data_IF_511558042679
#
_entry.id   IF_511558042679
#
_cell.length_a   1.000
_cell.length_b   1.000
_cell.length_c   1.000
_cell.angle_alpha   90.00
_cell.angle_beta   90.00
_cell.angle_gamma   90.00
#
_symmetry.space_group_name_H-M   'P 1'
#
loop_
_entity.id
_entity.type
_entity.pdbx_description
1 polymer ?
#
# COMPACT_ATOMS: atom_id res chain seq x y z
N UNK A 1 9.09 4.71 13.10
CA UNK A 1 8.82 4.57 11.79
C UNK A 1 7.50 3.54 11.86
N UNK A 2 6.81 4.22 11.11
CA UNK A 2 5.47 3.37 10.88
C UNK A 2 5.71 2.34 10.18
N UNK A 3 5.53 0.93 10.03
CA UNK A 3 5.68 -0.20 9.05
C UNK A 3 5.08 -0.18 7.85
N UNK A 4 5.37 -0.11 6.91
CA UNK A 4 4.40 -0.45 5.51
C UNK A 4 4.73 -1.15 4.90
N UNK A 5 3.07 -1.88 4.56
CA UNK A 5 2.51 -2.57 4.16
C UNK A 5 2.23 -2.60 2.46
N UNK A 6 2.56 -3.14 1.88
CA UNK A 6 1.77 -3.16 0.39
C UNK A 6 1.36 -4.33 -0.02
N UNK A 7 -0.39 -4.51 -0.48
CA UNK A 7 -0.22 -5.77 -1.41
C UNK A 7 -0.18 -5.64 -2.31
N UNK A 8 0.21 -6.25 -3.18
CA UNK A 8 0.51 -6.16 -4.66
C UNK A 8 0.36 -7.53 -6.01
N UNK A 9 0.29 -7.29 -7.19
CA UNK A 9 -0.03 -8.47 -8.04
C UNK A 9 1.36 -8.43 -8.78
N UNK A 10 1.67 -9.74 -9.61
CA UNK A 10 2.96 -9.69 -10.24
C UNK A 10 2.62 -8.59 -11.34
N UNK A 11 1.49 -8.44 -12.05
CA UNK A 11 0.97 -7.71 -13.23
C UNK A 11 0.43 -6.59 -13.03
N UNK A 12 0.96 -5.55 -12.13
CA UNK A 12 0.25 -4.29 -11.76
C UNK A 12 1.14 -3.11 -11.89
N UNK A 13 0.66 -1.99 -12.79
CA UNK A 13 1.60 -0.86 -13.22
C UNK A 13 1.19 0.06 -11.77
N UNK A 14 -0.06 -0.12 -11.48
CA UNK A 14 0.05 0.97 -10.21
C UNK A 14 0.59 0.32 -8.72
N UNK A 15 1.08 -1.23 -8.77
CA UNK A 15 2.00 -1.54 -7.83
C UNK A 15 3.44 -0.86 -7.83
N UNK A 16 3.78 -1.10 -9.05
CA UNK A 16 5.00 -0.23 -9.16
C UNK A 16 5.22 1.03 -8.75
N UNK A 17 4.48 1.94 -9.46
CA UNK A 17 4.03 3.40 -9.15
C UNK A 17 4.33 3.77 -7.66
N UNK A 18 3.64 3.07 -6.81
CA UNK A 18 3.29 3.14 -5.75
C UNK A 18 4.13 3.06 -4.95
N UNK A 19 4.91 1.19 -4.85
CA UNK A 19 6.42 1.15 -4.59
C UNK A 19 7.73 2.32 -4.87
N UNK A 20 7.19 2.76 -5.87
CA UNK A 20 8.20 3.83 -7.22
C UNK A 20 8.14 5.02 -6.39
N UNK A 21 6.88 5.70 -5.40
CA UNK A 21 6.88 6.54 -4.64
C UNK A 21 7.32 6.52 -2.83
N UNK A 22 7.17 5.13 -2.33
CA UNK A 22 7.29 4.35 -1.14
C UNK A 22 9.17 4.70 -1.31
N UNK A 23 9.80 4.28 -2.19
CA UNK A 23 11.03 4.25 -2.60
C UNK A 23 11.95 5.28 -2.60
N UNK A 24 11.23 6.57 -2.97
CA UNK A 24 11.56 7.81 -3.57
C UNK A 24 11.55 8.89 -1.85
N UNK A 25 11.03 8.41 -0.95
CA UNK A 25 10.46 8.64 0.55
C UNK A 25 11.70 8.15 1.45
N UNK A 26 12.63 6.92 0.31
CA UNK A 26 13.37 6.41 1.39
C UNK A 26 12.58 5.40 2.36
N UNK A 27 11.82 5.11 2.67
CA UNK A 27 11.04 4.15 3.04
C UNK A 27 11.04 2.53 2.70
N UNK A 28 11.82 2.19 3.97
CA UNK A 28 10.81 0.46 3.77
C UNK A 28 9.59 -0.02 3.98
N UNK A 29 9.53 -0.68 3.13
CA UNK A 29 7.61 -1.39 2.95
C UNK A 29 8.13 -2.89 3.23
N UNK A 30 7.26 -3.46 3.48
CA UNK A 30 6.49 -4.92 3.45
C UNK A 30 5.67 -5.43 1.97
N UNK A 31 6.53 -5.71 1.07
CA UNK A 31 5.41 -6.50 0.11
C UNK A 31 4.67 -7.42 0.04
N UNK A 32 3.48 -7.79 -0.08
CA UNK A 32 2.92 -9.00 0.71
C UNK A 32 2.65 -9.27 -1.48
N UNK A 33 2.52 -10.28 -2.50
CA UNK A 33 2.16 -10.55 -3.68
C UNK A 33 1.28 -11.52 -3.50
N UNK A 34 -0.01 -11.03 -3.38
CA UNK A 34 -1.28 -12.28 -3.33
C UNK A 34 -1.41 -12.62 -5.18
N UNK A 35 -0.67 -12.54 -5.99
CA UNK A 35 -0.77 -13.16 -7.01
C UNK A 35 -1.06 -14.99 -7.35
N UNK A 36 -2.04 -15.26 -7.02
CA UNK A 36 -2.42 -16.90 -7.10
C UNK A 36 -2.51 -17.15 -5.55
N UNK A 37 -2.63 -16.25 -4.81
CA UNK A 37 -3.02 -16.48 -3.51
C UNK A 37 -4.32 -15.99 -3.03
N UNK A 38 -5.26 -16.78 -3.01
CA UNK A 38 -6.43 -16.71 -2.77
C UNK A 38 -6.80 -16.17 -1.13
N UNK A 39 -5.07 -17.33 0.20
CA UNK A 39 -5.91 -16.66 1.22
C UNK A 39 -5.24 -15.59 1.67
N UNK A 40 -3.93 -15.53 0.95
CA UNK A 40 -3.72 -13.56 1.26
C UNK A 40 -4.28 -12.81 0.65
N UNK A 41 -5.00 -12.76 -0.72
CA UNK A 41 -6.22 -11.85 -1.19
C UNK A 41 -7.44 -11.81 -0.35
N UNK A 42 -7.92 -12.69 0.47
CA UNK A 42 -8.69 -12.95 1.80
C UNK A 42 -8.64 -11.99 2.65
N UNK A 43 -7.51 -12.64 3.51
CA UNK A 43 -6.73 -11.33 4.16
C UNK A 43 -6.51 -10.19 4.05
N UNK A 44 -5.90 -9.63 2.81
CA UNK A 44 -6.05 -8.11 2.37
C UNK A 44 -7.26 -8.11 2.41
N UNK A 45 -8.38 -8.35 1.40
CA UNK A 45 -9.80 -7.95 1.42
C UNK A 45 -10.25 -7.53 2.59
N UNK A 46 -10.35 -8.45 3.87
CA UNK A 46 -10.99 -8.35 5.09
C UNK A 46 -9.91 -6.99 5.65
N UNK A 47 -8.60 -7.00 5.32
CA UNK A 47 -8.03 -5.86 6.44
C UNK A 47 -8.30 -4.90 5.47
N UNK A 48 -8.84 -4.62 4.61
CA UNK A 48 -9.15 -3.26 3.83
C UNK A 48 -10.83 -3.04 4.02
N UNK A 49 -11.22 -3.52 4.38
CA UNK A 49 -12.77 -3.18 4.76
C UNK A 49 -13.71 -3.86 3.26
N UNK A 50 -13.09 -5.10 2.72
CA UNK A 50 -14.05 -5.64 1.32
C UNK A 50 -13.14 -5.02 -0.21
N UNK A 51 -12.34 -3.94 0.21
CA UNK A 51 -11.86 -3.53 -0.95
C UNK A 51 -11.04 -5.03 -1.73
N UNK A 52 -11.06 -5.23 -2.92
CA UNK A 52 -10.74 -6.58 -3.65
C UNK A 52 -9.47 -6.06 -4.22
N UNK A 53 -9.43 -4.94 -4.80
CA UNK A 53 -8.01 -3.87 -5.89
C UNK A 53 -7.10 -3.96 -4.99
N UNK A 54 -6.08 -3.76 -6.20
CA UNK A 54 -4.24 -3.91 -5.60
C UNK A 54 -4.09 -2.68 -6.15
N UNK A 55 -3.21 -1.77 -6.03
CA UNK A 55 -2.78 -2.05 -4.76
C UNK A 55 -3.42 -1.66 -3.85
N UNK A 56 -3.31 -2.73 -2.57
CA UNK A 56 -3.61 -2.23 -1.12
C UNK A 56 -2.55 -1.98 -0.20
N UNK A 57 -2.45 -0.14 0.24
CA UNK A 57 -1.61 0.50 1.04
C UNK A 57 -1.81 0.42 2.43
N UNK A 58 -0.98 -0.10 3.59
CA UNK A 58 -1.70 0.45 5.22
C UNK A 58 0.25 0.80 5.62
N UNK A 59 -0.07 1.80 6.42
CA UNK A 59 0.84 2.44 7.09
C UNK A 59 0.34 2.32 8.51
N UNK A 60 1.33 1.27 9.21
CA UNK A 60 0.94 0.69 10.61
C UNK A 60 -0.44 -0.07 10.32
N UNK A 61 -1.24 0.94 11.69
CA UNK A 61 -2.76 0.63 11.75
C UNK A 61 -3.65 0.66 11.06
N UNK A 62 -2.86 1.79 10.13
CA UNK A 62 -4.03 2.86 8.66
C UNK A 62 -3.89 2.63 7.60
N UNK A 63 -5.06 2.10 6.95
CA UNK A 63 -5.45 1.64 5.83
C UNK A 63 -5.65 3.18 4.90
N UNK A 64 -4.65 3.28 4.03
CA UNK A 64 -4.63 3.82 3.13
C UNK A 64 -5.11 4.24 1.96
N UNK A 65 -5.60 2.87 1.20
CA UNK A 65 -6.02 2.51 0.42
C UNK A 65 -5.07 1.91 -1.35
N UNK A 66 -5.44 2.56 -2.64
CA UNK A 66 -5.05 1.94 -3.22
C UNK A 66 -3.99 3.12 -3.95
N UNK A 67 -3.35 2.68 -4.98
CA UNK A 67 -2.17 4.09 -5.93
C UNK A 67 -2.63 5.31 -5.25
N UNK A 68 -3.88 5.92 -5.88
CA UNK A 68 -4.17 6.88 -6.29
C UNK A 68 -4.56 8.03 -4.54
N UNK A 69 -5.09 7.26 -3.83
CA UNK A 69 -4.87 7.48 -2.27
C UNK A 69 -4.02 7.97 -1.81
N UNK A 70 -2.77 6.99 -2.06
CA UNK A 70 -1.40 6.89 -1.40
C UNK A 70 -0.77 8.40 -2.29
N UNK A 71 -0.92 8.92 -3.75
CA UNK A 71 -1.05 9.87 -3.97
C UNK A 71 -1.71 11.18 -3.84
N UNK A 72 -2.57 10.94 -3.48
CA UNK A 72 -3.44 12.17 -3.15
C UNK A 72 -2.90 13.06 -1.63
N UNK A 73 -2.51 11.62 -0.85
CA UNK A 73 -1.74 11.64 0.45
C UNK A 73 -0.22 12.95 0.10
N UNK A 74 0.29 12.07 -0.95
CA UNK A 74 1.69 12.68 -1.09
C UNK A 74 1.28 14.73 -1.58
N UNK A 75 0.36 14.30 -2.82
CA UNK A 75 -0.25 16.19 -3.01
C UNK A 75 -0.77 16.96 -1.94
N UNK A 76 -1.61 16.66 -0.94
CA UNK A 76 -1.71 16.63 0.16
C UNK A 76 -0.48 16.91 1.21
N UNK A 77 0.91 16.79 1.01
CA UNK A 77 1.66 16.80 1.94
C UNK A 77 1.99 16.21 3.44
N UNK A 78 0.76 15.33 3.30
CA UNK A 78 0.13 14.42 4.90
C UNK A 78 1.35 12.75 4.89
N UNK A 79 1.57 12.21 3.67
CA UNK A 79 2.48 11.18 3.35
C UNK A 79 3.34 11.06 4.48
N UNK A 80 4.04 12.16 4.76
CA UNK A 80 5.85 12.39 5.24
C UNK A 80 5.23 12.22 6.87
N UNK A 81 3.72 13.43 7.43
CA UNK A 81 3.30 12.52 8.65
C UNK A 81 3.22 11.15 8.82
N UNK A 82 2.66 10.55 8.16
CA UNK A 82 2.02 9.68 8.16
C UNK A 82 3.42 8.21 8.73
N UNK A 83 4.18 8.38 7.66
CA UNK A 83 4.90 7.95 7.70
C UNK A 83 6.34 7.95 8.81
N UNK A 84 6.17 8.96 9.60
CA UNK A 84 7.03 8.97 10.74
C UNK A 84 6.45 8.78 11.88
N UNK A 85 5.03 8.78 11.95
CA UNK A 85 4.02 8.61 13.31
C UNK A 85 4.77 7.26 13.96
#
# INVERSE_FOLDING_TARGET
>A
MTPVTIYTTRFCPYCTEAKGLLRRKNVSFDEIDVSGDHAGRSAMTARAGGRTSVPQIFIGETHVGGCDDLFALEDAGTLDRLLAA
#
